data_IF_678559175488
#
_entry.id   IF_678559175488
#
_cell.length_a   1.000
_cell.length_b   1.000
_cell.length_c   1.000
_cell.angle_alpha   90.00
_cell.angle_beta   90.00
_cell.angle_gamma   90.00
#
_symmetry.space_group_name_H-M   'P 1'
#
loop_
_entity.id
_entity.type
_entity.pdbx_description
1 polymer ?
#
# COMPACT_ATOMS: atom_id res chain seq x y z
N UNK A 1 3.03 -14.08 7.16
CA UNK A 1 1.96 -15.24 7.14
C UNK A 1 3.26 -16.62 7.25
N UNK A 2 3.25 -17.07 8.95
CA UNK A 2 3.81 -18.59 9.31
C UNK A 2 3.70 -19.41 8.53
N UNK A 3 4.34 -19.99 7.96
CA UNK A 3 4.29 -21.35 7.21
C UNK A 3 4.02 -22.86 7.72
N UNK A 4 3.25 -23.58 8.46
CA UNK A 4 2.98 -24.93 8.51
C UNK A 4 3.30 -26.06 7.55
N UNK A 5 3.06 -25.83 6.72
CA UNK A 5 3.34 -26.65 5.31
C UNK A 5 4.13 -25.97 4.36
N UNK A 6 5.23 -26.93 3.74
CA UNK A 6 5.80 -26.47 2.49
C UNK A 6 4.72 -25.99 1.41
N UNK A 7 5.05 -24.81 0.89
CA UNK A 7 4.06 -24.51 -0.48
C UNK A 7 4.19 -24.97 -1.67
N UNK A 8 5.97 -25.99 -1.71
CA UNK A 8 6.38 -26.48 -2.57
C UNK A 8 5.56 -27.68 -3.01
N UNK A 9 6.12 -28.38 -1.80
CA UNK A 9 5.13 -30.04 -1.74
C UNK A 9 4.76 -30.77 -0.62
N UNK A 10 3.65 -29.52 0.07
CA UNK A 10 2.61 -30.33 0.94
C UNK A 10 3.61 -30.59 2.42
N UNK A 11 4.87 -31.13 2.24
CA UNK A 11 5.61 -31.73 3.58
C UNK A 11 5.40 -30.32 5.00
N UNK A 12 5.14 -31.16 5.86
CA UNK A 12 5.52 -30.26 7.40
C UNK A 12 6.39 -29.82 7.61
N UNK A 13 6.32 -28.11 8.10
CA UNK A 13 7.68 -27.59 8.11
C UNK A 13 7.80 -27.62 9.35
N UNK A 14 9.60 -27.87 9.92
CA UNK A 14 9.95 -27.99 11.44
C UNK A 14 11.27 -26.39 11.79
N UNK A 15 10.36 -26.11 12.60
CA UNK A 15 12.17 -25.01 12.88
C UNK A 15 13.61 -25.60 13.04
N UNK A 16 14.15 -24.93 12.30
CA UNK A 16 15.81 -25.30 12.36
C UNK A 16 16.50 -23.69 12.53
N UNK A 17 17.30 -23.86 13.11
CA UNK A 17 18.65 -22.90 13.59
C UNK A 17 18.86 -23.03 12.07
N UNK A 18 18.61 -21.30 11.80
CA UNK A 18 19.49 -20.79 10.53
C UNK A 18 20.37 -19.36 10.76
N UNK A 19 21.88 -19.46 10.77
CA UNK A 19 22.74 -18.59 11.42
C UNK A 19 22.18 -17.25 12.29
N UNK A 20 22.35 -15.85 11.92
CA UNK A 20 21.41 -14.89 12.89
C UNK A 20 19.94 -14.78 12.96
N UNK A 21 19.20 -15.50 11.58
CA UNK A 21 17.77 -15.41 11.93
C UNK A 21 17.12 -16.25 12.78
N UNK A 22 17.66 -17.20 13.42
CA UNK A 22 17.27 -17.82 14.87
C UNK A 22 16.48 -19.02 13.93
N UNK A 23 15.10 -19.28 14.49
CA UNK A 23 14.61 -20.32 14.24
C UNK A 23 13.69 -20.20 13.11
N UNK A 24 13.85 -20.63 12.09
CA UNK A 24 13.17 -20.85 10.98
C UNK A 24 12.70 -21.88 10.14
N UNK A 25 11.45 -22.08 9.72
CA UNK A 25 10.56 -22.90 9.02
C UNK A 25 11.27 -23.60 8.51
N UNK A 26 11.35 -25.10 8.48
CA UNK A 26 12.53 -25.90 7.03
C UNK A 26 11.92 -26.77 6.67
N UNK A 27 11.76 -27.08 5.15
CA UNK A 27 10.91 -28.30 4.36
C UNK A 27 12.21 -29.09 4.58
N UNK A 28 12.26 -30.47 5.41
CA UNK A 28 13.34 -31.47 5.16
C UNK A 28 13.08 -32.12 3.91
N UNK A 29 12.15 -32.22 2.93
CA UNK A 29 11.88 -32.93 2.14
C UNK A 29 12.55 -31.99 0.84
N UNK A 30 12.69 -30.92 0.67
CA UNK A 30 13.31 -29.56 -0.27
C UNK A 30 14.51 -29.26 0.06
N UNK A 31 14.82 -29.57 1.36
CA UNK A 31 15.81 -28.98 1.88
C UNK A 31 16.63 -27.48 1.74
N UNK A 32 15.63 -27.06 2.68
CA UNK A 32 15.31 -25.50 2.33
C UNK A 32 14.87 -24.98 3.67
N UNK A 33 14.70 -23.29 3.71
CA UNK A 33 13.86 -22.87 4.32
C UNK A 33 12.69 -22.29 3.97
N UNK A 34 11.95 -21.85 4.46
CA UNK A 34 10.59 -21.11 4.39
C UNK A 34 10.36 -19.90 5.19
N UNK A 35 10.77 -18.70 4.97
CA UNK A 35 10.49 -17.30 5.39
C UNK A 35 9.56 -16.79 6.01
N UNK A 36 9.09 -16.33 6.91
CA UNK A 36 6.93 -15.63 7.34
C UNK A 36 7.25 -14.37 6.11
N UNK A 37 5.92 -14.81 4.91
CA UNK A 37 5.51 -14.13 3.85
C UNK A 37 4.60 -13.01 4.52
N UNK A 38 4.77 -11.51 3.97
CA UNK A 38 3.75 -10.60 4.15
C UNK A 38 3.71 -10.21 2.44
N UNK A 39 2.27 -9.46 2.47
CA UNK A 39 1.92 -8.90 0.86
C UNK A 39 2.83 -7.46 0.67
N UNK A 40 3.31 -6.83 -0.57
CA UNK A 40 3.93 -5.69 -0.25
C UNK A 40 2.59 -5.04 -1.05
N UNK A 41 2.36 -3.30 -0.20
CA UNK A 41 1.05 -2.61 -0.76
C UNK A 41 1.72 -1.37 -1.10
N UNK A 42 1.46 -0.51 -2.53
CA UNK A 42 1.51 0.82 -2.09
C UNK A 42 0.60 1.81 -1.31
N UNK A 43 0.93 2.82 -0.98
CA UNK A 43 -0.76 3.33 -0.66
C UNK A 43 0.56 4.87 -1.01
N UNK A 44 -0.70 5.91 -1.79
CA UNK A 44 -0.40 6.85 -3.04
C UNK A 44 -0.93 8.13 -2.23
N UNK A 45 -0.80 8.97 -1.67
CA UNK A 45 -1.32 10.70 -1.73
C UNK A 45 -1.28 11.15 -3.22
N UNK A 46 -2.23 11.01 -3.86
CA UNK A 46 -2.54 11.96 -5.27
C UNK A 46 -2.74 13.43 -4.91
N UNK A 47 -1.98 14.03 -5.42
CA UNK A 47 -1.73 16.08 -5.34
C UNK A 47 -2.03 16.41 -6.84
N UNK A 48 -2.93 17.32 -7.04
CA UNK A 48 -2.78 18.06 -8.36
C UNK A 48 -2.38 19.33 -7.93
N UNK A 49 -2.68 20.17 -8.58
CA UNK A 49 -1.66 21.89 -8.99
C UNK A 49 -1.66 22.87 -7.94
N UNK A 50 -2.91 22.54 -7.05
CA UNK A 50 -3.48 23.29 -6.11
C UNK A 50 -2.61 22.79 -4.99
N UNK A 51 -2.26 21.55 -4.74
CA UNK A 51 -1.69 21.01 -3.24
C UNK A 51 -2.45 20.72 -2.59
N UNK A 52 -3.88 20.11 -3.22
CA UNK A 52 -4.94 19.67 -2.62
C UNK A 52 -4.78 18.09 -3.00
N UNK A 53 -4.91 16.92 -1.75
CA UNK A 53 -4.97 15.79 -2.05
C UNK A 53 -6.55 15.23 -2.54
N UNK A 54 -6.21 13.67 -3.60
CA UNK A 54 -7.50 13.15 -3.60
C UNK A 54 -7.98 12.67 -2.51
N UNK A 55 -8.79 12.52 -2.21
CA UNK A 55 -9.89 11.11 -1.15
C UNK A 55 -10.44 10.43 -1.84
N UNK A 56 -10.73 9.35 -2.05
CA UNK A 56 -11.68 8.10 -2.56
C UNK A 56 -12.48 7.25 -1.62
N UNK A 57 -13.97 7.28 -1.76
CA UNK A 57 -14.52 6.11 -1.03
C UNK A 57 -14.34 4.84 -1.88
N UNK A 58 -14.32 3.67 -1.07
CA UNK A 58 -13.80 2.51 -1.99
C UNK A 58 -15.75 1.55 -1.87
N UNK A 59 -16.61 0.83 -2.91
CA UNK A 59 -17.37 0.41 -2.99
C UNK A 59 -17.65 -0.93 -1.81
N UNK A 60 -16.65 -1.49 -1.57
CA UNK A 60 -16.48 -2.34 -0.39
C UNK A 60 -16.44 -1.65 0.95
N UNK A 61 -16.15 -0.06 0.86
CA UNK A 61 -16.39 0.40 2.74
C UNK A 61 -17.06 1.96 2.12
N UNK A 62 -17.94 2.19 1.95
CA UNK A 62 -18.18 3.89 1.38
C UNK A 62 -18.68 4.60 2.35
N UNK A 63 -18.59 4.44 3.71
CA UNK A 63 -18.48 4.86 5.26
C UNK A 63 -17.05 5.70 5.39
N UNK A 64 -16.40 5.24 4.83
CA UNK A 64 -14.42 5.40 4.64
C UNK A 64 -14.06 6.24 3.62
N UNK A 65 -13.11 7.31 4.14
CA UNK A 65 -12.37 7.91 3.11
C UNK A 65 -10.90 7.58 2.61
N UNK A 66 -10.00 7.29 2.06
CA UNK A 66 -9.34 6.31 1.72
C UNK A 66 -8.36 7.57 0.90
N UNK A 67 -7.07 6.83 0.76
CA UNK A 67 -6.13 6.85 -0.53
C UNK A 67 -5.55 6.25 -1.49
N UNK A 68 -5.39 6.20 -2.59
CA UNK A 68 -4.79 5.13 -3.54
C UNK A 68 -4.16 4.31 -2.73
N UNK A 69 -4.58 3.22 -3.03
CA UNK A 69 -3.33 1.83 -2.67
C UNK A 69 -3.71 0.87 -2.96
N UNK A 70 -2.48 -0.06 -3.42
CA UNK A 70 -3.13 -1.85 -4.27
C UNK A 70 -1.62 -2.63 -3.88
N UNK A 71 -1.99 -3.68 -4.22
CA UNK A 71 -0.80 -4.71 -4.19
C UNK A 71 0.23 -4.58 -5.19
N UNK A 72 1.64 -4.57 -5.18
CA UNK A 72 2.65 -4.74 -5.74
C UNK A 72 2.43 -6.14 -6.54
N UNK A 73 2.50 -5.69 -7.89
CA UNK A 73 2.66 -8.09 -8.42
C UNK A 73 3.70 -8.24 -8.44
N UNK A 74 3.80 -9.37 -9.42
CA UNK A 74 5.16 -9.73 -9.10
C UNK A 74 5.83 -9.29 -10.33
N UNK A 75 7.17 -9.32 -10.47
CA UNK A 75 7.76 -8.61 -11.59
C UNK A 75 7.37 -6.56 -11.70
N UNK A 76 6.84 -6.05 -10.45
CA UNK A 76 6.57 -5.15 -10.60
C UNK A 76 7.68 -4.04 -9.58
N UNK A 77 7.80 -3.08 -10.22
CA UNK A 77 8.92 -1.74 -8.75
C UNK A 77 7.37 -1.18 -8.59
N UNK A 78 7.82 -0.74 -6.92
CA UNK A 78 6.83 -0.34 -6.19
C UNK A 78 5.83 1.27 -6.90
N UNK A 79 7.19 1.93 -7.78
CA UNK A 79 6.87 3.08 -8.46
C UNK A 79 5.74 2.77 -9.38
N UNK A 80 6.15 1.69 -10.23
CA UNK A 80 5.33 1.16 -11.01
C UNK A 80 3.75 0.79 -10.95
N UNK A 81 4.19 0.05 -9.73
CA UNK A 81 2.78 -0.49 -9.27
C UNK A 81 1.92 1.14 -8.64
N UNK A 82 2.51 2.08 -7.94
CA UNK A 82 1.80 3.50 -7.31
C UNK A 82 1.42 4.62 -8.89
N UNK A 83 2.12 3.90 -9.77
CA UNK A 83 1.40 4.94 -11.08
C UNK A 83 0.27 4.26 -11.55
N UNK A 84 0.44 2.94 -12.16
CA UNK A 84 -0.57 1.81 -11.95
C UNK A 84 -2.17 1.98 -11.45
N UNK A 85 -2.23 1.50 -10.70
CA UNK A 85 -2.94 1.64 -9.07
C UNK A 85 -3.62 3.65 -9.40
N UNK A 86 -2.95 4.47 -9.05
CA UNK A 86 -3.02 5.88 -9.40
C UNK A 86 -4.25 5.79 -10.59
N UNK A 87 -3.53 5.64 -12.02
CA UNK A 87 -4.02 5.63 -13.26
C UNK A 87 -5.48 4.47 -13.31
N UNK A 88 -5.45 3.57 -12.54
CA UNK A 88 -6.66 2.54 -12.80
C UNK A 88 -7.67 2.95 -11.63
N UNK A 89 -7.41 3.55 -10.96
CA UNK A 89 -8.61 3.70 -9.75
C UNK A 89 -9.16 5.61 -9.77
N UNK A 90 -8.26 5.99 -10.77
CA UNK A 90 -8.41 7.88 -10.86
C UNK A 90 -8.35 8.21 -11.99
N UNK A 91 -8.23 7.64 -13.30
CA UNK A 91 -7.85 7.59 -14.31
C UNK A 91 -6.55 8.94 -14.62
N UNK A 92 -6.00 9.68 -13.21
CA UNK A 92 -5.17 10.73 -13.68
C UNK A 92 -3.71 9.82 -13.89
N UNK A 93 -2.71 10.81 -14.87
CA UNK A 93 -1.74 10.50 -15.09
C UNK A 93 -0.35 11.42 -14.02
N UNK A 94 0.27 10.29 -13.91
CA UNK A 94 1.26 10.57 -12.44
C UNK A 94 2.49 11.45 -13.54
N UNK A 95 2.77 12.88 -13.34
CA UNK A 95 3.64 13.87 -13.50
C UNK A 95 5.13 13.55 -12.71
N UNK A 96 4.76 13.67 -11.38
CA UNK A 96 6.07 13.32 -10.08
C UNK A 96 5.60 12.21 -9.10
N UNK A 97 6.27 11.46 -9.20
CA UNK A 97 6.38 10.68 -7.61
C UNK A 97 7.71 10.48 -7.03
N UNK A 98 7.27 10.59 -6.04
CA UNK A 98 8.46 10.91 -4.28
C UNK A 98 7.70 9.16 -3.35
N UNK A 99 8.59 8.86 -3.23
CA UNK A 99 8.43 8.04 -2.06
C UNK A 99 9.11 8.41 -0.17
N UNK A 100 8.08 8.30 0.28
CA UNK A 100 7.94 9.28 1.64
C UNK A 100 8.57 8.30 2.57
N UNK A 101 7.97 6.68 2.78
CA UNK A 101 7.95 5.88 3.61
C UNK A 101 7.40 4.69 3.62
N UNK A 102 7.91 3.80 4.90
CA UNK A 102 7.26 2.33 4.97
C UNK A 102 6.37 2.02 6.20
N UNK A 103 5.41 1.11 6.26
CA UNK A 103 4.84 1.35 7.59
C UNK A 103 4.40 -0.09 7.59
N UNK A 104 4.57 -1.24 8.65
CA UNK A 104 3.90 -2.22 8.35
C UNK A 104 2.55 -2.35 9.05
N UNK A 105 1.59 -2.79 7.91
CA UNK A 105 0.23 -3.03 8.40
C UNK A 105 -0.35 -4.71 8.93
N UNK A 106 -0.12 -4.62 10.57
CA UNK A 106 -0.24 -5.62 11.14
C UNK A 106 -1.49 -6.32 11.07
N UNK A 107 -2.44 -5.96 11.11
CA UNK A 107 -3.74 -6.84 10.97
C UNK A 107 -4.10 -7.60 9.23
N UNK A 108 -3.64 -6.80 8.50
CA UNK A 108 -3.65 -7.14 6.92
C UNK A 108 -2.17 -8.40 6.54
N UNK A 109 -1.19 -8.28 7.33
CA UNK A 109 0.11 -8.90 7.33
C UNK A 109 0.45 -8.36 5.84
N UNK A 110 0.45 -7.27 5.57
CA UNK A 110 1.43 -6.18 4.54
C UNK A 110 2.39 -5.19 5.02
N UNK A 111 3.49 -4.91 4.20
CA UNK A 111 4.17 -3.56 4.14
C UNK A 111 3.53 -2.98 2.85
N UNK A 112 3.13 -1.84 3.97
CA UNK A 112 2.86 -0.36 2.93
C UNK A 112 3.82 0.49 2.60
N UNK A 113 3.77 0.79 1.52
CA UNK A 113 5.22 1.56 0.51
C UNK A 113 4.34 2.97 0.64
N UNK A 114 4.69 3.83 0.83
CA UNK A 114 4.02 5.13 1.08
C UNK A 114 4.83 6.02 0.25
N UNK A 115 3.78 6.81 -0.56
CA UNK A 115 4.59 8.21 -1.83
C UNK A 115 3.30 8.99 -1.90
N UNK A 116 3.88 10.15 -2.28
CA UNK A 116 3.06 11.26 -2.82
C UNK A 116 3.28 11.68 -4.54
N UNK A 117 2.30 11.79 -5.10
CA UNK A 117 2.35 11.64 -6.41
C UNK A 117 1.57 13.19 -6.70
N UNK A 118 2.58 13.85 -7.83
CA UNK A 118 1.19 14.73 -8.53
C UNK A 118 1.12 14.01 -10.02
N UNK A 119 -0.10 14.29 -10.03
CA UNK A 119 -1.08 13.99 -11.21
C UNK A 119 -1.94 15.32 -11.90
N UNK A 120 -2.23 14.95 -13.47
CA UNK A 120 -3.27 15.93 -13.89
C UNK A 120 -4.40 15.30 -14.31
N UNK A 121 -5.47 15.66 -15.22
CA UNK A 121 -6.21 15.27 -15.51
C UNK A 121 -7.46 14.90 -15.19
N UNK A 122 -8.73 14.94 -15.63
CA UNK A 122 -10.08 14.69 -15.24
C UNK A 122 -10.08 13.04 -13.87
N UNK A 123 -10.41 13.77 -13.40
CA UNK A 123 -10.72 12.23 -12.12
C UNK A 123 -12.10 11.35 -12.81
N UNK A 124 -11.30 10.25 -13.12
CA UNK A 124 -12.53 9.03 -13.70
C UNK A 124 -12.63 7.93 -13.19
N UNK A 125 -13.30 7.75 -11.88
CA UNK A 125 -13.44 6.94 -11.06
C UNK A 125 -13.92 5.66 -11.65
N UNK A 126 -12.87 4.34 -12.10
CA UNK A 126 -13.27 3.23 -12.35
C UNK A 126 -14.69 2.44 -11.60
N UNK A 127 -16.11 2.52 -11.96
CA UNK A 127 -16.85 2.16 -11.59
C UNK A 127 -17.30 1.12 -10.58
N UNK A 128 -16.10 0.14 -10.32
CA UNK A 128 -16.12 -1.69 -10.20
C UNK A 128 -15.39 -0.96 -8.26
N UNK A 129 -14.73 -0.28 -8.47
CA UNK A 129 -13.95 -0.40 -7.27
C UNK A 129 -14.03 0.71 -6.48
N UNK A 130 -14.08 2.10 -6.73
CA UNK A 130 -14.36 3.48 -6.45
C UNK A 130 -15.38 4.13 -6.73
N UNK A 131 -16.72 4.36 -5.68
CA UNK A 131 -18.10 5.07 -5.59
C UNK A 131 -17.35 6.83 -5.87
N UNK A 132 -16.84 7.12 -5.41
CA UNK A 132 -16.60 8.27 -5.72
C UNK A 132 -14.79 8.87 -5.05
N UNK A 133 -14.43 10.28 -5.50
CA UNK A 133 -13.45 10.94 -5.54
C UNK A 133 -13.78 12.19 -5.13
N UNK A 134 -12.83 13.16 -3.94
CA UNK A 134 -12.75 14.06 -4.15
C UNK A 134 -11.29 14.88 -3.88
N UNK A 135 -11.49 16.01 -3.90
CA UNK A 135 -10.34 16.68 -4.04
C UNK A 135 -10.37 17.72 -2.39
N UNK A 136 -9.94 17.59 -1.84
CA UNK A 136 -9.64 18.43 -0.13
C UNK A 136 -8.42 18.74 0.26
N UNK A 137 -8.13 20.27 1.11
CA UNK A 137 -6.61 20.28 1.40
C UNK A 137 -5.95 19.38 2.27
N UNK A 138 -4.62 19.31 2.58
CA UNK A 138 -4.24 18.16 3.58
C UNK A 138 -4.67 18.45 4.96
N UNK A 139 -5.32 19.70 5.43
CA UNK A 139 -5.39 19.69 6.57
C UNK A 139 -7.14 18.94 7.07
N UNK A 140 -8.04 19.20 6.09
CA UNK A 140 -9.60 18.25 5.75
C UNK A 140 -8.93 16.80 5.81
N UNK A 141 -8.01 16.43 4.50
CA UNK A 141 -7.78 14.94 4.64
C UNK A 141 -7.43 14.78 5.93
N UNK A 142 -6.34 14.97 6.94
CA UNK A 142 -5.99 14.44 8.34
C UNK A 142 -7.38 13.92 8.78
N UNK A 143 -8.24 15.45 9.09
CA UNK A 143 -9.40 15.55 9.99
C UNK A 143 -10.73 14.21 9.42
N UNK A 144 -10.42 13.76 7.61
CA UNK A 144 -11.05 12.81 7.24
C UNK A 144 -11.18 11.68 6.80
N UNK A 145 -9.51 11.12 7.43
CA UNK A 145 -9.30 9.89 7.18
C UNK A 145 -9.36 9.34 8.70
N UNK A 146 -9.06 7.71 9.07
CA UNK A 146 -9.04 7.46 9.77
C UNK A 146 -8.37 7.66 11.07
N UNK A 147 -8.44 8.09 12.21
CA UNK A 147 -7.25 8.14 13.21
C UNK A 147 -6.32 6.92 13.58
N UNK A 148 -5.16 7.64 13.48
CA UNK A 148 -4.24 6.68 13.32
C UNK A 148 -4.18 5.47 12.19
N UNK A 149 -4.39 5.78 10.99
CA UNK A 149 -4.37 4.95 10.06
C UNK A 149 -3.01 5.29 8.82
N UNK A 150 -2.54 4.32 8.46
CA UNK A 150 -1.07 4.60 7.85
C UNK A 150 -1.94 5.43 6.26
N UNK A 151 -3.01 5.60 6.07
CA UNK A 151 -3.52 6.99 5.04
C UNK A 151 -3.23 8.33 5.66
N UNK A 152 -3.26 8.02 7.03
CA UNK A 152 -3.14 9.64 7.62
C UNK A 152 -2.25 10.10 8.59
N UNK A 153 -1.37 8.97 8.33
CA UNK A 153 0.26 9.15 8.34
C UNK A 153 0.67 9.67 7.01
N UNK A 154 0.50 9.05 6.25
CA UNK A 154 0.78 9.41 4.83
C UNK A 154 1.13 10.77 4.73
N UNK A 155 -0.37 11.69 5.19
CA UNK A 155 -0.84 12.70 4.54
C UNK A 155 -0.16 14.11 5.49
N UNK A 156 -0.24 13.34 6.90
CA UNK A 156 0.80 14.29 7.83
C UNK A 156 2.28 14.62 7.68
N UNK A 157 2.73 13.57 6.86
CA UNK A 157 4.06 13.33 6.09
C UNK A 157 4.42 14.37 5.37
N UNK A 158 3.39 14.50 4.47
CA UNK A 158 3.26 15.41 3.40
C UNK A 158 3.84 16.81 4.03
N UNK A 159 2.77 17.03 5.41
CA UNK A 159 2.24 18.47 5.41
C UNK A 159 3.54 18.95 6.14
N UNK A 160 3.97 18.20 6.83
CA UNK A 160 5.42 18.35 7.59
C UNK A 160 6.82 18.25 6.80
N UNK A 161 6.18 18.05 5.45
CA UNK A 161 7.74 18.68 4.36
C UNK A 161 7.73 19.74 3.33
N UNK A 162 6.16 20.47 3.55
CA UNK A 162 5.99 21.36 2.80
C UNK A 162 6.08 22.56 3.47
N UNK A 163 6.32 22.52 4.82
CA UNK A 163 7.04 23.62 5.84
C UNK A 163 8.35 23.80 6.09
#
# INVERSE_FOLDING_TARGET
MHHTYCPDCGARLTDRPLGDEGLVPWCGACGRPWFDSFSTCIIAAVMNAKGEVLLQRETRRPEREVLVAGYIKPGESAEDAARREIAEETGLTVTSLRYLASWPHLDGNQLMLGFTAKAQGDVHSSASEVLSARWCTPEEAVTALREGSIAQRVVIKIKNQST
#
